data_IF_816348534126
#
_entry.id   IF_816348534126
#
_cell.length_a   1.000
_cell.length_b   1.000
_cell.length_c   1.000
_cell.angle_alpha   90.00
_cell.angle_beta   90.00
_cell.angle_gamma   90.00
#
_symmetry.space_group_name_H-M   'P 1'
#
loop_
_entity.id
_entity.type
_entity.pdbx_description
1 polymer ?
#
# COMPACT_ATOMS: atom_id res chain seq x y z
N UNK A 1 24.88 -7.67 23.94
CA UNK A 1 24.48 -7.98 22.70
C UNK A 1 24.76 -7.41 21.58
N UNK A 2 25.57 -7.60 20.71
CA UNK A 2 26.07 -6.95 19.76
C UNK A 2 24.77 -6.77 18.55
N UNK A 3 23.94 -5.70 17.88
CA UNK A 3 22.86 -6.13 16.82
C UNK A 3 23.20 -6.15 15.72
N UNK A 4 23.07 -6.67 14.82
CA UNK A 4 23.56 -7.14 13.40
C UNK A 4 23.79 -5.98 12.70
N UNK A 5 24.29 -5.61 11.34
CA UNK A 5 24.51 -4.91 10.88
C UNK A 5 23.37 -5.40 9.76
N UNK A 6 22.08 -4.39 8.82
CA UNK A 6 21.37 -4.95 8.09
C UNK A 6 21.68 -4.12 6.51
N UNK A 7 22.65 -3.52 6.67
CA UNK A 7 23.16 -2.83 5.32
C UNK A 7 23.04 -4.18 4.38
N UNK A 8 22.60 -3.89 2.76
CA UNK A 8 22.70 -4.66 2.28
C UNK A 8 22.90 -4.05 0.87
N UNK A 9 23.32 -4.88 -0.35
CA UNK A 9 23.42 -4.78 -1.52
C UNK A 9 21.51 -4.45 -1.96
N UNK A 10 21.43 -3.28 -2.76
CA UNK A 10 20.15 -3.10 -3.22
C UNK A 10 19.44 -4.32 -3.77
N UNK A 11 20.00 -5.10 -4.46
CA UNK A 11 19.44 -6.25 -5.56
C UNK A 11 19.10 -7.65 -4.44
N UNK A 12 20.15 -7.43 -3.60
CA UNK A 12 20.19 -8.49 -2.73
C UNK A 12 18.68 -8.15 -1.93
N UNK A 13 18.44 -7.14 -1.15
CA UNK A 13 17.51 -6.50 -0.30
C UNK A 13 15.80 -6.82 -0.61
N UNK A 14 16.17 -6.56 -2.32
CA UNK A 14 14.81 -6.84 -2.90
C UNK A 14 14.48 -8.63 -3.24
N UNK A 15 15.71 -9.31 -3.81
CA UNK A 15 15.20 -10.39 -4.12
C UNK A 15 13.89 -11.08 -3.96
N UNK A 16 13.75 -11.04 -2.26
CA UNK A 16 13.12 -12.32 -1.85
C UNK A 16 11.27 -12.07 -2.27
N UNK A 17 11.14 -10.60 -2.99
CA UNK A 17 9.50 -10.36 -3.85
C UNK A 17 9.14 -10.85 -4.89
N UNK A 18 7.97 -12.09 -4.45
CA UNK A 18 7.99 -12.95 -5.68
C UNK A 18 6.57 -12.24 -6.23
N UNK A 19 6.31 -12.78 -7.94
CA UNK A 19 5.01 -12.70 -8.12
C UNK A 19 3.96 -12.75 -7.69
N UNK A 20 2.52 -11.91 -7.39
CA UNK A 20 1.80 -12.51 -6.45
C UNK A 20 1.55 -11.53 -4.93
N UNK A 21 2.98 -11.12 -4.49
CA UNK A 21 3.57 -10.53 -3.64
C UNK A 21 2.32 -9.52 -3.09
N UNK A 22 1.93 -8.96 -1.79
CA UNK A 22 1.21 -7.66 -1.61
C UNK A 22 2.45 -6.75 -0.71
N UNK A 23 2.61 -5.74 -1.10
CA UNK A 23 3.04 -4.81 -0.97
C UNK A 23 2.70 -3.20 -0.36
N UNK A 24 3.63 -3.01 0.45
CA UNK A 24 3.21 -1.75 1.02
C UNK A 24 4.21 -0.18 0.70
N UNK A 25 3.40 0.59 0.01
CA UNK A 25 4.53 1.37 -0.53
C UNK A 25 4.63 3.25 0.47
N UNK A 26 5.68 3.30 1.04
CA UNK A 26 5.22 4.48 1.27
C UNK A 26 4.94 5.91 0.57
N UNK A 27 4.81 6.76 0.91
CA UNK A 27 5.00 8.27 0.31
C UNK A 27 3.75 8.96 0.14
N UNK A 28 3.20 9.97 -0.05
CA UNK A 28 2.08 10.87 -0.22
C UNK A 28 2.37 11.95 -1.73
N UNK A 29 1.76 11.14 -3.08
CA UNK A 29 2.29 11.62 -4.49
C UNK A 29 3.92 11.46 -4.21
N UNK A 30 5.01 12.41 -5.00
CA UNK A 30 6.01 12.18 -4.53
C UNK A 30 7.23 11.74 -3.51
N UNK A 31 6.64 13.35 -2.60
CA UNK A 31 7.31 13.01 -1.35
C UNK A 31 7.54 11.68 -0.78
N UNK A 32 8.63 11.09 0.25
CA UNK A 32 8.68 9.94 0.71
C UNK A 32 8.61 9.07 0.01
N UNK A 33 7.95 8.75 -1.46
CA UNK A 33 8.40 8.02 -2.43
C UNK A 33 9.38 7.09 -2.55
N UNK A 34 9.91 6.09 -2.25
CA UNK A 34 10.81 4.94 -2.17
C UNK A 34 11.13 4.81 -3.62
N UNK A 35 11.19 5.98 -4.55
CA UNK A 35 11.75 5.42 -6.02
C UNK A 35 12.94 4.33 -6.60
N UNK A 36 13.99 4.28 -5.65
CA UNK A 36 15.46 3.69 -6.24
C UNK A 36 14.70 2.05 -5.80
N UNK A 37 13.91 2.00 -4.75
CA UNK A 37 13.39 0.53 -4.24
C UNK A 37 12.67 0.28 -5.46
N UNK A 38 11.18 0.84 -5.84
CA UNK A 38 10.45 0.81 -7.19
C UNK A 38 10.84 0.63 -8.74
N UNK A 39 12.02 1.08 -8.79
CA UNK A 39 13.01 1.09 -9.96
C UNK A 39 13.70 -0.49 -9.76
N UNK A 40 14.30 -1.17 -8.82
CA UNK A 40 14.54 -2.20 -8.87
C UNK A 40 13.58 -3.26 -8.43
N UNK A 41 12.37 -3.34 -8.12
CA UNK A 41 11.28 -4.09 -7.83
C UNK A 41 10.88 -4.25 -9.51
N UNK A 42 11.09 -3.10 -10.42
CA UNK A 42 10.76 -3.73 -12.24
C UNK A 42 11.84 -4.27 -12.56
N UNK A 43 13.02 -3.47 -12.32
CA UNK A 43 14.09 -4.58 -12.97
C UNK A 43 14.14 -6.04 -12.61
N UNK A 44 13.92 -5.87 -11.29
CA UNK A 44 13.93 -7.58 -10.50
C UNK A 44 12.60 -8.60 -11.15
N UNK A 45 11.48 -8.40 -11.27
CA UNK A 45 10.79 -8.69 -12.84
C UNK A 45 9.04 -8.97 -12.29
N UNK A 46 9.07 -9.07 -10.67
CA UNK A 46 7.66 -9.21 -9.96
C UNK A 46 6.28 -9.38 -10.26
N UNK A 47 5.64 -9.19 -10.86
CA UNK A 47 4.05 -8.89 -11.23
C UNK A 47 2.73 -9.71 -10.64
N UNK A 48 1.92 -9.61 -11.01
CA UNK A 48 0.34 -9.76 -10.09
C UNK A 48 0.47 -9.00 -8.67
N UNK A 49 1.10 -8.13 -8.61
CA UNK A 49 1.40 -7.38 -7.53
C UNK A 49 -0.02 -6.57 -6.22
N UNK A 50 -0.27 -7.11 -5.16
CA UNK A 50 -0.98 -6.18 -4.81
C UNK A 50 -0.34 -4.99 -3.99
N UNK A 51 -0.52 -3.44 -4.59
CA UNK A 51 -0.05 -2.22 -4.04
C UNK A 51 -1.43 -1.71 -2.95
N UNK A 52 -0.74 -1.71 -2.03
CA UNK A 52 -1.31 -0.52 -0.62
C UNK A 52 -0.37 0.43 -0.59
N UNK A 53 -1.03 1.72 -1.49
CA UNK A 53 -0.63 3.09 -0.75
C UNK A 53 -1.50 4.12 -0.79
N UNK A 54 -1.23 4.98 -0.53
CA UNK A 54 -1.94 5.91 -0.50
C UNK A 54 -2.75 6.84 -1.82
N UNK A 55 -1.69 6.73 -2.47
CA UNK A 55 -2.20 7.22 -4.05
C UNK A 55 -1.60 6.22 -5.35
N UNK A 56 -2.24 6.70 -6.16
CA UNK A 56 -1.49 5.98 -7.99
C UNK A 56 0.02 6.81 -8.42
N UNK A 57 0.16 8.03 -7.80
CA UNK A 57 1.23 8.92 -8.11
C UNK A 57 0.93 9.10 -9.58
N UNK A 58 1.62 10.56 -9.80
CA UNK A 58 1.38 11.33 -11.54
C UNK A 58 1.65 10.21 -12.37
N UNK A 59 1.37 10.33 -13.45
CA UNK A 59 2.09 9.61 -15.35
C UNK A 59 3.92 9.97 -14.76
N UNK A 60 3.89 9.03 -15.10
CA UNK A 60 6.00 8.25 -14.85
C UNK A 60 6.46 8.58 -13.53
N UNK A 61 5.46 8.48 -12.76
CA UNK A 61 6.31 8.78 -11.27
C UNK A 61 6.21 7.34 -10.33
N UNK A 62 6.81 7.10 -9.61
CA UNK A 62 6.62 6.60 -8.43
C UNK A 62 5.64 4.96 -8.80
N UNK A 63 4.95 3.86 -8.28
CA UNK A 63 4.06 3.28 -8.86
C UNK A 63 3.43 3.19 -10.00
N UNK A 64 3.33 4.63 -10.59
CA UNK A 64 3.00 4.81 -11.87
C UNK A 64 3.90 3.84 -12.89
N UNK A 65 4.77 4.03 -12.64
CA UNK A 65 6.01 2.83 -13.35
C UNK A 65 5.43 1.26 -13.51
N UNK A 66 5.07 0.65 -12.29
CA UNK A 66 4.78 -0.39 -11.84
C UNK A 66 3.32 -1.04 -12.88
N UNK A 67 2.25 0.35 -12.80
CA UNK A 67 1.05 -0.06 -13.67
C UNK A 67 1.93 0.09 -14.85
N UNK A 68 2.38 0.50 -15.37
CA UNK A 68 2.58 1.20 -17.10
C UNK A 68 3.47 -0.42 -17.49
N UNK A 69 4.00 -1.49 -16.68
CA UNK A 69 4.42 -2.48 -17.22
C UNK A 69 3.58 -3.97 -16.67
N UNK A 70 2.53 -3.32 -16.45
CA UNK A 70 1.49 -4.15 -16.13
C UNK A 70 1.47 -4.96 -15.41
N UNK A 71 2.11 -4.36 -13.72
CA UNK A 71 2.66 -5.70 -12.49
C UNK A 71 2.01 -5.67 -11.67
N UNK A 72 0.73 -5.06 -12.09
CA UNK A 72 -0.44 -4.30 -10.53
C UNK A 72 -1.43 -5.40 -11.21
N UNK A 73 -2.00 -6.09 -9.81
CA UNK A 73 -3.13 -6.88 -10.53
C UNK A 73 -4.22 -6.41 -9.18
N UNK A 74 -3.78 -5.31 -8.21
CA UNK A 74 -5.06 -5.24 -7.19
C UNK A 74 -4.23 -3.75 -6.75
N UNK A 75 -4.65 -2.42 -6.60
CA UNK A 75 -4.20 -1.28 -5.83
C UNK A 75 -5.66 -0.73 -4.64
N UNK A 76 -4.99 -1.13 -3.41
CA UNK A 76 -5.68 -0.41 -2.29
C UNK A 76 -5.16 1.23 -2.11
N UNK A 77 -6.11 2.35 -2.40
CA UNK A 77 -5.36 3.12 -2.14
C UNK A 77 -7.00 4.56 -1.72
N UNK A 78 -6.33 5.16 -1.08
CA UNK A 78 -7.26 6.42 -1.12
C UNK A 78 -7.38 7.56 -2.61
N UNK A 79 -6.65 7.69 -2.88
CA UNK A 79 -6.80 8.45 -4.14
C UNK A 79 -6.29 8.35 -5.91
N UNK A 80 -6.51 8.01 -6.71
CA UNK A 80 -6.30 7.94 -7.95
C UNK A 80 -6.35 8.90 -9.21
N UNK A 81 -6.55 9.62 -8.69
CA UNK A 81 -7.27 11.49 -9.16
C UNK A 81 -6.28 11.74 -10.23
N UNK A 82 -4.72 11.91 -9.93
CA UNK A 82 -3.65 12.37 -10.78
C UNK A 82 -3.02 11.30 -11.75
N UNK A 83 -3.95 9.94 -11.75
CA UNK A 83 -3.27 9.18 -12.23
C UNK A 83 -3.89 8.31 -13.52
N UNK A 84 -4.60 8.88 -14.83
CA UNK A 84 -4.98 8.85 -15.54
C UNK A 84 -4.84 7.15 -16.44
N UNK A 85 -3.69 6.28 -16.07
CA UNK A 85 -3.40 5.13 -16.13
C UNK A 85 -4.15 4.35 -15.11
N UNK A 86 -3.63 4.72 -14.35
CA UNK A 86 -4.71 3.80 -13.12
C UNK A 86 -6.26 3.74 -13.37
N UNK A 87 -6.76 5.36 -13.94
CA UNK A 87 -8.18 5.42 -13.57
C UNK A 87 -8.78 4.25 -14.95
N UNK A 88 -7.93 4.58 -16.38
CA UNK A 88 -8.07 3.69 -17.20
C UNK A 88 -7.95 2.48 -17.21
N UNK A 89 -7.33 1.68 -16.32
CA UNK A 89 -6.87 0.35 -16.05
C UNK A 89 -7.76 -0.22 -15.12
N UNK A 90 -8.46 0.49 -14.02
CA UNK A 90 -9.72 0.20 -13.50
C UNK A 90 -11.27 0.07 -14.01
N UNK A 91 -11.06 1.29 -14.96
CA UNK A 91 -12.16 1.17 -15.72
C UNK A 91 -12.49 0.14 -16.81
N UNK A 92 -11.48 -0.65 -17.19
CA UNK A 92 -11.21 -1.55 -18.05
C UNK A 92 -11.37 -3.06 -17.46
N UNK A 93 -11.59 -2.81 -16.17
CA UNK A 93 -10.95 -4.29 -15.43
C UNK A 93 -10.13 -4.63 -15.40
N UNK A 94 -8.67 -3.60 -15.63
CA UNK A 94 -7.28 -4.61 -15.87
C UNK A 94 -6.67 -4.55 -14.27
N UNK A 95 -7.32 -3.40 -13.82
CA UNK A 95 -6.81 -4.29 -12.33
C UNK A 95 -8.01 -4.00 -11.37
N UNK A 96 -8.29 -4.65 -10.03
CA UNK A 96 -9.14 -4.31 -8.90
C UNK A 96 -8.35 -3.10 -8.48
N UNK A 97 -9.44 -2.05 -7.74
CA UNK A 97 -9.10 -1.18 -7.06
C UNK A 97 -10.12 -1.06 -6.13
N UNK A 98 -9.36 -1.38 -4.75
CA UNK A 98 -10.27 -0.64 -3.80
C UNK A 98 -9.81 0.80 -3.09
N UNK A 99 -10.95 1.66 -3.11
CA UNK A 99 -10.51 2.81 -2.35
C UNK A 99 -11.48 2.94 -0.77
N UNK A 100 -10.47 3.73 0.06
CA UNK A 100 -10.28 3.56 1.40
C UNK A 100 -10.50 5.28 1.86
N UNK A 101 -11.04 5.60 2.64
CA UNK A 101 -11.10 6.59 2.81
C UNK A 101 -9.64 6.87 3.15
N UNK A 102 -8.71 8.31 3.43
CA UNK A 102 -7.04 7.95 3.86
C UNK A 102 -7.22 7.40 5.13
N UNK A 103 -7.66 8.01 6.25
CA UNK A 103 -7.94 7.71 7.26
C UNK A 103 -7.86 6.48 8.13
N UNK A 104 -9.07 5.91 7.54
CA UNK A 104 -8.98 4.71 7.37
C UNK A 104 -8.01 3.69 6.97
N UNK A 105 -7.30 3.97 5.41
CA UNK A 105 -6.25 3.12 5.21
C UNK A 105 -5.36 2.95 5.82
N UNK A 106 -5.05 4.53 6.60
CA UNK A 106 -3.79 4.43 7.57
C UNK A 106 -4.12 3.80 8.43
N UNK A 107 -5.38 3.67 9.11
CA UNK A 107 -5.57 2.75 10.52
C UNK A 107 -6.37 1.26 10.42
N UNK A 108 -5.90 1.04 9.16
CA UNK A 108 -6.17 -0.15 8.93
C UNK A 108 -4.88 -1.14 8.78
N UNK A 109 -4.01 -0.69 8.32
CA UNK A 109 -2.76 -0.39 8.33
C UNK A 109 -1.85 -0.67 9.70
N UNK A 110 -2.58 0.46 10.56
CA UNK A 110 -1.59 0.14 12.18
C UNK A 110 -2.16 -0.44 12.92
N UNK A 111 -3.69 -1.31 12.45
CA UNK A 111 -4.27 -1.73 12.77
C UNK A 111 -3.26 -3.76 12.82
N UNK A 112 -3.20 -3.22 11.66
CA UNK A 112 -2.33 -4.89 11.04
C UNK A 112 -0.50 -4.98 11.62
N UNK A 113 -0.52 -3.30 12.10
CA UNK A 113 1.19 -3.33 12.54
C UNK A 113 0.88 -4.26 14.20
N UNK A 114 -0.43 -3.34 14.99
CA UNK A 114 -0.71 -3.66 16.28
C UNK A 114 -1.19 -4.58 16.76
N UNK A 115 -1.49 -5.86 15.72
CA UNK A 115 -1.77 -7.10 16.22
C UNK A 115 -3.59 -7.33 15.83
N UNK A 116 -4.33 -6.27 15.74
CA UNK A 116 -5.69 -5.81 15.83
C UNK A 116 -6.03 -6.67 14.83
N UNK A 117 -7.20 -7.32 15.06
CA UNK A 117 -7.78 -8.08 13.26
C UNK A 117 -8.70 -6.85 12.44
N UNK A 118 -8.94 -5.93 13.30
CA UNK A 118 -10.19 -4.95 12.62
C UNK A 118 -10.72 -3.54 13.47
N UNK A 119 -10.95 -2.52 12.28
CA UNK A 119 -11.53 -1.29 13.31
C UNK A 119 -12.80 -1.13 12.79
N UNK A 120 -13.54 -0.83 14.38
CA UNK A 120 -14.90 -0.41 13.94
C UNK A 120 -15.17 1.34 13.53
N UNK A 121 -15.61 1.42 12.74
CA UNK A 121 -15.80 3.02 12.21
C UNK A 121 -17.08 3.42 11.45
N UNK A 122 -17.41 4.66 11.83
CA UNK A 122 -18.42 5.33 11.26
C UNK A 122 -18.28 6.15 10.26
N UNK A 123 -16.47 6.29 9.46
CA UNK A 123 -15.99 7.00 7.99
C UNK A 123 -17.03 6.18 7.17
N UNK A 124 -17.58 6.74 6.11
CA UNK A 124 -17.66 6.13 5.09
C UNK A 124 -19.33 5.36 4.83
N UNK A 125 -20.28 5.64 6.04
CA UNK A 125 -21.32 5.10 6.35
C UNK A 125 -22.03 6.19 5.23
N UNK A 126 -23.20 5.10 4.88
CA UNK A 126 -24.02 6.06 3.67
C UNK A 126 -23.62 6.48 2.67
N UNK A 127 -22.19 5.66 2.47
CA UNK A 127 -21.69 6.12 0.94
C UNK A 127 -20.61 4.70 0.43
N UNK A 128 -20.85 4.83 -0.83
CA UNK A 128 -20.21 3.35 -1.43
C UNK A 128 -19.18 2.70 -0.95
N UNK A 129 -18.37 3.48 -0.20
CA UNK A 129 -17.13 2.83 0.53
C UNK A 129 -17.74 1.48 1.49
N UNK A 130 -18.66 1.78 1.82
CA UNK A 130 -19.35 0.72 3.10
C UNK A 130 -20.00 -0.35 1.97
N UNK A 131 -20.29 -0.53 1.12
CA UNK A 131 -21.02 -1.42 0.61
C UNK A 131 -20.55 -2.52 0.82
N UNK A 132 -20.54 -3.66 0.65
CA UNK A 132 -20.65 -4.91 1.03
C UNK A 132 -19.45 -5.34 2.80
N UNK A 133 -19.49 -4.45 3.59
CA UNK A 133 -18.94 -4.66 4.34
C UNK A 133 -19.48 -4.77 5.78
N UNK A 134 -18.82 -5.45 7.06
CA UNK A 134 -19.89 -6.13 7.53
C UNK A 134 -19.85 -5.19 9.03
N UNK A 135 -20.76 -5.10 9.59
CA UNK A 135 -21.33 -4.26 10.99
C UNK A 135 -21.80 -4.78 11.78
N UNK A 136 -20.87 -3.83 13.16
CA UNK A 136 -21.39 -4.48 13.82
C UNK A 136 -22.11 -4.00 15.04
N UNK A 137 -23.07 -3.46 15.74
CA UNK A 137 -23.86 -2.92 16.99
C UNK A 137 -22.80 -2.57 17.91
N UNK A 138 -22.57 -1.60 18.07
CA UNK A 138 -22.13 -1.04 19.05
C UNK A 138 -22.91 0.31 19.90
N UNK A 139 -23.04 0.19 21.09
CA UNK A 139 -23.64 1.33 21.56
C UNK A 139 -24.93 1.95 21.10
N UNK A 140 -25.95 0.71 20.27
CA UNK A 140 -27.02 1.59 19.78
C UNK A 140 -26.83 1.74 18.83
N UNK A 141 -25.21 1.87 18.07
CA UNK A 141 -24.88 2.31 16.54
C UNK A 141 -24.42 1.18 15.92
N UNK A 142 -24.97 1.31 14.66
CA UNK A 142 -24.09 0.32 13.49
C UNK A 142 -23.08 0.50 13.04
N UNK A 143 -22.03 0.24 13.11
CA UNK A 143 -20.29 0.55 12.51
C UNK A 143 -20.25 -0.07 11.80
N UNK A 144 -19.05 0.16 11.01
CA UNK A 144 -18.65 -0.40 9.82
C UNK A 144 -17.05 -1.19 10.45
N UNK A 145 -16.71 -2.74 10.23
CA UNK A 145 -15.59 -3.21 10.46
C UNK A 145 -14.98 -3.03 9.24
N UNK A 146 -13.35 -2.57 9.45
CA UNK A 146 -12.76 -2.02 8.16
C UNK A 146 -11.23 -3.24 8.69
N UNK A 147 -11.41 -4.07 8.21
CA UNK A 147 -10.19 -5.18 8.47
C UNK A 147 -9.07 -4.82 8.34
N UNK A 148 -7.92 -5.15 9.43
CA UNK A 148 -6.28 -4.74 9.37
C UNK A 148 -5.33 -5.20 7.95
N UNK A 149 -4.70 -4.13 7.43
CA UNK A 149 -3.85 -4.42 6.30
C UNK A 149 -2.58 -5.02 6.78
N UNK A 150 -2.50 -5.98 5.73
CA UNK A 150 -0.67 -6.56 6.28
C UNK A 150 -0.50 -6.41 4.55
N UNK A 151 1.28 -6.93 4.38
CA UNK A 151 2.03 -6.68 3.66
C UNK A 151 3.00 -7.86 3.74
N UNK A 152 3.60 -8.71 2.36
CA UNK A 152 4.59 -9.58 2.66
C UNK A 152 5.59 -8.72 2.85
N UNK A 153 5.95 -7.30 2.21
CA UNK A 153 7.27 -6.50 2.18
C UNK A 153 6.24 -4.99 2.09
N UNK A 154 7.19 -4.38 2.92
CA UNK A 154 7.44 -2.44 2.94
C UNK A 154 8.18 -1.60 2.42
N UNK A 155 8.11 -1.20 1.33
CA UNK A 155 9.25 0.04 0.96
C UNK A 155 8.72 1.26 1.36
N UNK A 156 9.94 1.37 2.12
CA UNK A 156 9.86 2.67 2.84
C UNK A 156 10.84 3.51 2.68
N UNK A 157 10.84 4.71 2.71
CA UNK A 157 11.72 6.01 2.38
C UNK A 157 12.30 6.29 3.72
N UNK A 158 13.32 7.12 4.30
CA UNK A 158 13.69 8.31 4.93
C UNK A 158 14.85 8.26 5.12
N UNK A 159 14.84 10.21 5.53
CA UNK A 159 16.39 10.85 5.51
C UNK A 159 17.77 9.73 6.09
N UNK A 160 17.59 9.39 7.52
CA UNK A 160 18.49 8.68 7.32
C UNK A 160 18.04 7.67 8.10
N UNK A 161 18.95 6.48 8.16
CA UNK A 161 19.08 5.35 8.86
C UNK A 161 20.16 4.85 9.49
N UNK A 162 20.35 4.27 11.07
CA UNK A 162 21.33 4.00 11.33
C UNK A 162 21.87 2.03 11.19
N UNK A 163 22.91 1.52 10.64
CA UNK A 163 22.87 -0.10 10.71
C UNK A 163 21.86 -1.00 11.59
N UNK A 164 21.41 -0.46 12.52
CA UNK A 164 20.04 -1.27 12.97
C UNK A 164 18.64 -0.96 12.75
N UNK A 165 19.07 0.09 11.81
CA UNK A 165 17.32 0.15 11.11
C UNK A 165 16.51 0.98 11.72
N UNK A 166 17.29 2.26 12.93
CA UNK A 166 16.55 3.36 13.73
C UNK A 166 16.24 4.31 12.50
N UNK A 167 15.42 4.33 12.08
CA UNK A 167 15.26 5.64 11.11
C UNK A 167 14.43 7.15 11.72
N UNK A 168 15.62 8.13 10.76
CA UNK A 168 14.94 9.73 11.13
C UNK A 168 14.31 10.59 10.15
#
# INVERSE_FOLDING_TARGET
MRLPDKSAALAEAMAGIEDGATIMVGGFGVPGTPFTLIRELLRQGARELTVIKNDANEPDMGIDHLLASGRVARLVASHIGLNPRAIAMMNAGEIEVEFCAQGILAERIRAGGAGLAAILTDIGDGTELADGKPRVELDGRALIVETALRADVALIHADRADTFGNLA
#
